data_IF_091795958020
#
_entry.id   IF_091795958020
#
_cell.length_a   1.000
_cell.length_b   1.000
_cell.length_c   1.000
_cell.angle_alpha   90.00
_cell.angle_beta   90.00
_cell.angle_gamma   90.00
#
_symmetry.space_group_name_H-M   'P 1'
#
loop_
_entity.id
_entity.type
_entity.pdbx_description
1 polymer ?
#
# COMPACT_ATOMS: atom_id res chain seq x y z
N UNK A 1 -19.10 -26.36 31.64
CA UNK A 1 -19.31 -24.56 30.77
C UNK A 1 -17.98 -24.14 30.93
N UNK A 2 -16.86 -24.21 32.05
CA UNK A 2 -15.81 -23.66 31.56
C UNK A 2 -15.06 -23.86 30.79
N UNK A 3 -14.95 -25.24 30.25
CA UNK A 3 -14.12 -25.61 29.04
C UNK A 3 -14.84 -25.16 27.51
N UNK A 4 -16.36 -24.65 27.53
CA UNK A 4 -16.77 -24.48 26.07
C UNK A 4 -16.23 -22.42 26.54
N UNK A 5 -16.40 -22.09 27.66
CA UNK A 5 -16.04 -20.84 27.67
C UNK A 5 -14.52 -20.34 27.20
N UNK A 6 -13.37 -21.19 27.57
CA UNK A 6 -12.35 -20.85 27.47
C UNK A 6 -12.04 -21.31 25.71
N UNK A 7 -12.67 -22.02 25.13
CA UNK A 7 -12.69 -21.61 23.51
C UNK A 7 -13.36 -20.73 22.87
N UNK A 8 -14.17 -19.81 23.45
CA UNK A 8 -15.51 -18.52 23.20
C UNK A 8 -14.02 -17.54 22.87
N UNK A 9 -13.29 -17.29 23.81
CA UNK A 9 -12.62 -16.46 23.78
C UNK A 9 -11.43 -16.16 22.82
N UNK A 10 -11.22 -17.29 22.55
CA UNK A 10 -9.78 -17.57 21.54
C UNK A 10 -10.37 -17.31 19.83
N UNK A 11 -11.46 -17.82 19.58
CA UNK A 11 -12.76 -17.76 18.84
C UNK A 11 -12.49 -16.09 18.30
N UNK A 12 -13.52 -15.35 19.76
CA UNK A 12 -13.52 -14.23 19.61
C UNK A 12 -12.27 -13.45 18.99
N UNK A 13 -11.05 -13.36 19.92
CA UNK A 13 -9.71 -12.71 19.31
C UNK A 13 -9.52 -12.73 17.90
N UNK A 14 -9.84 -14.38 17.65
CA UNK A 14 -8.96 -14.74 15.70
C UNK A 14 -10.24 -13.88 14.92
N UNK A 15 -11.46 -13.81 15.05
CA UNK A 15 -13.00 -13.24 14.54
C UNK A 15 -12.44 -11.94 14.12
N UNK A 16 -11.69 -11.12 15.75
CA UNK A 16 -11.77 -10.17 15.84
C UNK A 16 -10.40 -9.37 14.99
N UNK A 17 -9.61 -10.35 15.11
CA UNK A 17 -8.20 -10.30 14.10
C UNK A 17 -8.71 -10.26 12.51
N UNK A 18 -9.21 -11.00 12.32
CA UNK A 18 -9.81 -11.63 10.80
C UNK A 18 -10.62 -9.76 10.58
N UNK A 19 -11.14 -9.73 11.52
CA UNK A 19 -12.14 -8.50 11.02
C UNK A 19 -10.89 -6.73 10.73
N UNK A 20 -10.56 -6.71 11.69
CA UNK A 20 -9.59 -5.66 12.00
C UNK A 20 -8.33 -6.02 10.18
N UNK A 21 -8.32 -7.33 10.03
CA UNK A 21 -7.31 -7.21 8.33
C UNK A 21 -8.28 -6.85 7.73
N UNK A 22 -9.69 -7.08 7.68
CA UNK A 22 -10.54 -6.55 6.52
C UNK A 22 -10.42 -5.79 6.35
N UNK A 23 -11.26 -4.59 7.38
CA UNK A 23 -11.23 -3.31 7.48
C UNK A 23 -9.80 -2.68 7.06
N UNK A 24 -9.23 -3.03 7.95
CA UNK A 24 -7.34 -2.57 6.87
C UNK A 24 -7.42 -2.38 5.63
N UNK A 25 -7.55 -3.58 4.98
CA UNK A 25 -7.82 -4.20 3.72
C UNK A 25 -8.65 -3.11 2.61
N UNK A 26 -9.88 -2.99 3.28
CA UNK A 26 -11.09 -2.34 2.90
C UNK A 26 -10.59 -0.77 2.73
N UNK A 27 -10.18 -0.25 4.01
CA UNK A 27 -9.61 1.14 3.70
C UNK A 27 -8.71 1.56 2.77
N UNK A 28 -7.86 0.45 2.54
CA UNK A 28 -6.52 0.99 2.00
C UNK A 28 -6.61 0.83 0.26
N UNK A 29 -7.73 0.14 -0.12
CA UNK A 29 -8.77 -0.06 -1.32
C UNK A 29 -9.43 1.41 -1.53
N UNK A 30 -10.03 1.56 -0.87
CA UNK A 30 -11.58 2.31 -0.87
C UNK A 30 -11.12 4.28 -0.05
N UNK A 31 -9.56 4.06 0.66
CA UNK A 31 -9.25 5.34 1.01
C UNK A 31 -8.16 5.96 0.64
N UNK A 32 -6.84 5.14 1.16
CA UNK A 32 -5.98 5.36 1.38
C UNK A 32 -5.18 5.30 -0.24
N UNK A 33 -5.02 4.70 -1.18
CA UNK A 33 -4.23 4.87 -1.83
C UNK A 33 -4.58 5.34 -3.17
N UNK A 34 -5.80 5.65 -3.64
CA UNK A 34 -6.27 6.73 -4.66
C UNK A 34 -6.24 7.78 -4.05
N UNK A 35 -6.50 8.07 -2.88
CA UNK A 35 -6.27 9.67 -2.83
C UNK A 35 -4.85 10.51 -2.14
N UNK A 36 -3.62 9.48 -1.81
CA UNK A 36 -2.37 10.06 -2.13
C UNK A 36 -1.92 9.71 -3.37
N UNK A 37 -2.31 8.83 -4.48
CA UNK A 37 -2.00 8.74 -5.61
C UNK A 37 -2.40 9.80 -6.53
N UNK A 38 -4.26 9.99 -6.71
CA UNK A 38 -4.79 11.06 -7.37
C UNK A 38 -4.50 12.54 -7.34
N UNK A 39 -4.15 12.50 -5.47
CA UNK A 39 -4.11 13.21 -5.38
C UNK A 39 -2.83 14.79 -5.51
N UNK A 40 -1.86 13.60 -5.01
CA UNK A 40 -0.24 14.68 -5.28
C UNK A 40 0.58 14.32 -6.20
N UNK A 41 0.24 12.60 -6.66
CA UNK A 41 1.33 11.86 -7.87
C UNK A 41 0.95 12.36 -8.68
N UNK A 42 -0.39 12.32 -9.41
CA UNK A 42 -1.26 12.53 -10.21
C UNK A 42 -0.36 14.10 -10.85
N UNK A 43 -0.79 15.50 -9.86
CA UNK A 43 -0.43 16.72 -10.15
C UNK A 43 0.97 16.50 -10.19
N UNK A 44 1.72 15.77 -9.42
CA UNK A 44 3.07 16.11 -9.63
C UNK A 44 4.03 15.59 -10.88
N UNK A 45 3.00 14.19 -11.54
CA UNK A 45 3.09 13.66 -13.19
C UNK A 45 2.72 14.39 -14.50
N UNK A 46 1.87 15.24 -14.44
CA UNK A 46 1.02 16.20 -15.19
C UNK A 46 2.45 17.66 -15.29
N UNK A 47 3.15 17.87 -13.62
CA UNK A 47 4.00 18.83 -13.90
C UNK A 47 5.30 18.43 -14.55
N UNK A 48 5.77 17.05 -14.19
CA UNK A 48 6.86 16.48 -14.52
C UNK A 48 6.67 16.32 -16.46
N UNK A 49 5.44 16.10 -16.72
CA UNK A 49 5.13 15.84 -18.02
C UNK A 49 5.46 17.25 -18.65
N UNK A 50 5.12 17.99 -18.15
CA UNK A 50 5.29 19.10 -18.50
C UNK A 50 6.81 19.33 -18.92
N UNK A 51 7.36 19.24 -17.48
CA UNK A 51 9.04 19.68 -17.45
C UNK A 51 9.25 18.85 -18.64
N UNK A 52 8.90 17.92 -18.55
CA UNK A 52 9.58 16.87 -20.33
C UNK A 52 9.74 17.09 -21.26
N UNK A 53 8.16 17.69 -21.60
CA UNK A 53 8.07 18.52 -23.14
C UNK A 53 8.70 19.38 -23.19
N UNK A 54 9.18 20.50 -22.43
CA UNK A 54 9.77 21.80 -22.46
C UNK A 54 11.05 21.18 -23.14
N UNK A 55 11.39 20.23 -22.08
CA UNK A 55 13.25 19.39 -22.29
C UNK A 55 13.31 19.09 -23.37
N UNK A 56 12.50 18.27 -23.83
CA UNK A 56 12.24 17.71 -25.27
C UNK A 56 11.81 18.83 -26.48
N UNK A 57 11.42 19.59 -26.26
CA UNK A 57 10.99 20.56 -27.09
C UNK A 57 12.32 21.83 -27.49
N UNK A 58 12.49 22.00 -26.17
CA UNK A 58 14.11 22.64 -26.34
C UNK A 58 15.17 21.85 -27.02
N UNK A 59 15.48 20.48 -26.85
CA UNK A 59 16.59 19.42 -27.13
C UNK A 59 16.30 18.87 -28.96
N UNK A 60 14.89 19.43 -28.86
CA UNK A 60 14.46 18.54 -30.34
C UNK A 60 14.19 19.61 -31.21
N UNK A 61 13.96 21.11 -30.71
CA UNK A 61 13.75 22.37 -31.55
C UNK A 61 14.72 22.17 -33.34
N UNK A 62 15.85 21.12 -32.64
CA UNK A 62 16.98 21.34 -33.93
C UNK A 62 17.53 20.13 -34.32
N UNK A 63 17.32 19.01 -33.39
CA UNK A 63 17.86 17.41 -33.57
C UNK A 63 16.75 16.41 -33.78
N UNK A 64 16.56 15.59 -34.42
CA UNK A 64 16.29 13.93 -34.34
C UNK A 64 16.74 13.97 -33.29
N UNK A 65 16.07 12.90 -32.33
CA UNK A 65 16.32 11.95 -31.58
C UNK A 65 16.78 11.01 -31.83
N UNK A 66 18.10 10.73 -31.14
CA UNK A 66 19.00 9.07 -31.41
C UNK A 66 18.16 7.85 -31.60
N UNK A 67 18.52 7.42 -32.30
CA UNK A 67 17.45 6.29 -32.88
C UNK A 67 18.26 5.04 -32.31
N UNK A 68 19.27 4.89 -31.34
CA UNK A 68 19.54 4.14 -30.59
C UNK A 68 18.64 4.17 -29.03
N UNK A 69 18.75 2.71 -28.89
CA UNK A 69 17.94 2.39 -27.75
C UNK A 69 19.21 2.93 -26.01
N UNK A 70 20.48 2.87 -26.38
CA UNK A 70 21.38 3.50 -25.38
C UNK A 70 21.43 4.58 -25.29
N UNK A 71 21.27 5.48 -25.98
CA UNK A 71 21.23 6.93 -26.00
C UNK A 71 20.01 7.32 -25.25
N UNK A 72 18.67 6.80 -25.82
CA UNK A 72 17.55 7.15 -25.65
C UNK A 72 17.46 6.35 -24.13
N UNK A 73 17.39 5.61 -23.60
CA UNK A 73 18.24 5.12 -22.30
C UNK A 73 19.08 6.09 -21.44
N UNK A 74 19.58 7.00 -21.58
CA UNK A 74 20.80 7.56 -21.35
C UNK A 74 20.04 9.11 -20.89
N UNK A 75 19.11 9.33 -22.48
CA UNK A 75 18.29 10.44 -22.15
C UNK A 75 17.24 10.77 -20.95
N UNK A 76 16.71 9.62 -20.90
CA UNK A 76 15.54 9.20 -19.90
C UNK A 76 16.06 8.53 -18.28
N UNK A 77 16.99 8.34 -18.41
CA UNK A 77 17.66 7.69 -16.65
C UNK A 77 17.03 8.39 -15.94
N UNK A 78 17.26 9.97 -15.75
CA UNK A 78 16.70 10.71 -14.78
C UNK A 78 15.04 10.69 -14.50
N UNK A 79 14.20 10.01 -15.41
CA UNK A 79 12.92 10.08 -15.26
C UNK A 79 12.58 8.30 -14.98
N UNK A 80 13.57 7.61 -15.30
CA UNK A 80 13.04 6.34 -15.12
C UNK A 80 12.34 6.25 -13.50
N UNK A 81 11.12 5.01 -13.41
CA UNK A 81 10.46 5.03 -12.82
C UNK A 81 9.59 5.74 -11.68
N UNK A 82 9.79 6.85 -12.77
CA UNK A 82 8.48 7.76 -12.15
C UNK A 82 7.51 8.39 -13.18
N UNK A 83 8.17 8.54 -14.37
CA UNK A 83 7.15 8.61 -15.90
C UNK A 83 7.59 7.68 -16.89
N UNK A 84 6.54 7.19 -17.61
CA UNK A 84 7.04 6.79 -18.43
C UNK A 84 6.42 7.01 -19.99
N UNK A 85 7.84 6.62 -20.60
CA UNK A 85 8.22 7.25 -22.10
C UNK A 85 8.25 6.03 -23.26
N UNK A 86 7.65 6.41 -23.76
CA UNK A 86 7.54 5.95 -24.89
C UNK A 86 8.00 6.11 -26.61
N UNK A 87 8.49 5.97 -27.23
CA UNK A 87 9.41 6.56 -28.82
C UNK A 87 8.08 5.71 -29.86
N UNK A 88 7.60 6.02 -30.60
CA UNK A 88 6.84 5.29 -31.71
C UNK A 88 7.67 5.60 -32.74
N UNK A 89 7.29 4.49 -33.95
CA UNK A 89 7.25 4.89 -35.00
C UNK A 89 6.10 4.21 -36.32
N UNK A 90 5.50 4.57 -36.76
CA UNK A 90 4.29 4.22 -37.81
C UNK A 90 3.72 3.17 -36.69
N UNK A 91 3.30 3.22 -35.58
CA UNK A 91 2.88 3.03 -34.23
C UNK A 91 3.67 1.48 -33.83
N UNK A 92 4.41 1.33 -34.22
CA UNK A 92 5.45 0.25 -33.21
C UNK A 92 6.21 1.09 -32.48
N UNK A 93 6.41 0.19 -31.21
CA UNK A 93 7.16 0.88 -29.75
C UNK A 93 8.93 1.03 -30.56
N UNK A 94 9.66 1.81 -30.96
CA UNK A 94 11.06 2.05 -31.30
C UNK A 94 11.73 1.87 -29.46
N UNK A 95 11.53 2.37 -28.27
CA UNK A 95 11.45 2.39 -27.49
C UNK A 95 10.93 2.57 -25.97
N UNK A 96 11.27 1.85 -24.92
CA UNK A 96 10.40 2.52 -23.96
C UNK A 96 11.13 2.28 -22.60
N UNK A 97 10.83 2.70 -21.51
CA UNK A 97 11.45 2.76 -20.26
C UNK A 97 10.30 1.84 -19.05
N UNK A 98 9.03 1.10 -19.56
CA UNK A 98 7.92 0.48 -18.75
C UNK A 98 9.29 -0.77 -18.43
N UNK A 99 8.52 -0.78 -17.42
CA UNK A 99 9.43 -2.27 -16.91
C UNK A 99 7.93 -3.05 -16.07
N UNK A 100 8.19 -4.26 -15.17
CA UNK A 100 7.33 -5.21 -14.82
C UNK A 100 6.90 -5.05 -13.56
N UNK A 101 7.51 -3.76 -13.22
CA UNK A 101 7.33 -2.63 -11.76
C UNK A 101 6.38 -1.14 -12.02
N UNK A 102 7.09 -1.02 -13.50
CA UNK A 102 6.00 0.80 -14.26
C UNK A 102 5.74 -0.06 -15.12
N UNK A 103 4.35 0.13 -14.97
CA UNK A 103 3.24 -0.48 -15.67
C UNK A 103 2.53 0.99 -16.53
N UNK A 104 2.20 0.96 -17.79
CA UNK A 104 1.56 1.78 -18.16
C UNK A 104 0.25 2.17 -17.60
N UNK A 105 0.53 3.85 -17.57
CA UNK A 105 -0.80 4.03 -17.52
C UNK A 105 -1.63 4.95 -18.01
N UNK A 106 -2.17 6.21 -17.92
CA UNK A 106 -2.71 7.37 -18.88
C UNK A 106 -1.80 7.89 -19.43
N UNK A 107 -1.87 7.88 -20.63
CA UNK A 107 -1.02 9.19 -21.81
C UNK A 107 -1.66 10.38 -21.23
N UNK A 108 -0.43 11.00 -21.27
CA UNK A 108 -0.21 12.49 -20.43
C UNK A 108 -0.24 13.32 -21.65
N UNK A 109 0.69 13.23 -22.31
CA UNK A 109 0.83 13.79 -23.32
C UNK A 109 1.40 12.63 -24.31
N UNK A 110 1.48 13.66 -25.94
CA UNK A 110 2.22 13.25 -27.03
C UNK A 110 2.74 14.09 -28.09
N UNK A 111 4.22 14.33 -28.77
CA UNK A 111 4.96 15.13 -28.87
C UNK A 111 5.35 14.72 -30.47
N UNK A 112 5.01 14.72 -30.91
CA UNK A 112 5.75 14.59 -32.65
C UNK A 112 6.96 15.00 -32.64
N UNK A 113 7.77 14.17 -33.37
CA UNK A 113 9.43 14.78 -33.57
C UNK A 113 9.55 14.75 -34.93
N UNK A 114 10.62 15.10 -35.42
CA UNK A 114 10.88 15.81 -36.69
C UNK A 114 11.26 14.77 -37.90
N UNK A 115 11.38 13.75 -37.18
CA UNK A 115 12.06 12.38 -37.94
C UNK A 115 10.43 11.52 -38.39
N UNK A 116 9.52 11.76 -38.14
CA UNK A 116 7.90 11.40 -38.10
C UNK A 116 7.91 10.20 -37.32
N UNK A 117 8.72 10.08 -36.04
CA UNK A 117 8.21 9.85 -34.84
C UNK A 117 7.61 10.35 -33.84
N UNK A 118 6.84 9.57 -32.89
CA UNK A 118 6.28 10.53 -31.76
C UNK A 118 6.50 9.79 -30.40
N UNK A 119 6.83 11.08 -29.60
CA UNK A 119 7.17 10.59 -27.96
C UNK A 119 6.38 10.60 -27.02
N UNK A 120 5.55 9.58 -26.84
CA UNK A 120 4.30 9.60 -25.59
C UNK A 120 4.77 9.77 -24.14
N UNK A 121 4.10 9.80 -23.88
CA UNK A 121 4.42 10.12 -21.87
C UNK A 121 3.39 9.44 -21.49
N UNK A 122 3.35 9.04 -20.33
CA UNK A 122 2.39 8.21 -19.81
C UNK A 122 2.31 8.24 -18.53
N UNK A 123 1.48 8.34 -17.79
CA UNK A 123 1.97 8.36 -16.15
C UNK A 123 1.94 6.74 -16.15
N UNK A 124 2.48 6.39 -14.73
CA UNK A 124 2.71 5.47 -14.09
C UNK A 124 1.51 4.90 -12.95
N UNK A 125 1.05 3.82 -13.79
CA UNK A 125 0.10 2.79 -12.95
C UNK A 125 0.55 2.76 -11.35
N UNK A 126 0.00 2.99 -10.70
CA UNK A 126 0.60 2.64 -8.98
C UNK A 126 0.06 1.05 -8.87
N UNK A 127 0.93 0.24 -8.28
CA UNK A 127 0.69 -1.08 -7.97
C UNK A 127 -0.70 -1.29 -7.47
N UNK A 128 -1.21 -2.15 -7.48
CA UNK A 128 -2.49 -2.46 -7.20
C UNK A 128 -2.63 -2.96 -5.17
N UNK A 129 -2.88 -2.01 -4.62
CA UNK A 129 -3.10 -2.57 -3.22
C UNK A 129 -3.35 -4.06 -2.51
N UNK A 130 -4.01 -4.51 -3.27
CA UNK A 130 -3.89 -6.31 -3.38
C UNK A 130 -2.88 -6.72 -3.36
N UNK A 131 -2.32 -6.52 -4.42
CA UNK A 131 -0.57 -7.26 -4.62
C UNK A 131 0.00 -6.32 -3.53
N UNK A 132 0.17 -5.34 -2.83
CA UNK A 132 0.91 -4.70 -1.75
C UNK A 132 0.46 -5.67 0.00
N UNK A 133 -1.24 -5.31 0.18
CA UNK A 133 -1.40 -6.03 1.28
C UNK A 133 -1.03 -7.05 1.39
N UNK A 134 -1.24 -8.65 0.02
CA UNK A 134 -0.51 -9.28 0.30
C UNK A 134 1.33 -9.49 0.62
N UNK A 135 1.92 -8.70 0.35
CA UNK A 135 3.29 -8.64 -0.29
C UNK A 135 3.88 -7.93 1.07
N UNK A 136 3.03 -7.22 2.00
CA UNK A 136 2.83 -6.83 3.63
C UNK A 136 2.74 -7.71 4.57
N UNK A 137 1.59 -8.97 4.15
CA UNK A 137 1.05 -9.58 4.93
C UNK A 137 1.89 -10.94 5.15
N UNK A 138 2.53 -11.00 3.71
CA UNK A 138 3.79 -12.06 4.27
C UNK A 138 4.93 -11.67 4.61
N UNK A 139 4.87 -10.67 5.13
CA UNK A 139 6.74 -9.90 5.26
C UNK A 139 6.53 -9.59 6.43
N UNK A 140 6.17 -9.92 8.07
CA UNK A 140 5.71 -9.39 9.14
C UNK A 140 7.24 -8.66 9.46
N UNK A 141 8.44 -9.53 9.61
CA UNK A 141 9.55 -8.57 10.01
C UNK A 141 10.25 -7.21 9.24
N UNK A 142 9.09 -6.91 8.59
CA UNK A 142 9.37 -5.66 7.71
C UNK A 142 8.34 -4.56 7.91
N UNK A 143 7.00 -4.92 8.94
CA UNK A 143 6.40 -3.91 9.20
C UNK A 143 6.48 -2.71 9.78
N UNK A 144 7.57 -2.94 10.45
CA UNK A 144 8.23 -1.40 11.33
C UNK A 144 9.15 -1.10 10.56
N UNK A 145 9.80 -1.23 9.71
CA UNK A 145 10.70 -0.70 8.69
C UNK A 145 10.47 0.81 8.21
N UNK A 146 11.30 1.61 8.41
CA UNK A 146 10.96 2.83 7.78
C UNK A 146 11.09 2.80 6.04
N UNK A 147 11.30 1.90 5.50
CA UNK A 147 11.83 1.57 4.25
C UNK A 147 10.07 1.26 3.71
N UNK A 148 9.25 0.47 4.87
CA UNK A 148 7.70 -0.19 4.21
C UNK A 148 6.90 0.42 4.45
N UNK A 149 7.23 1.66 3.52
CA UNK A 149 6.08 2.49 2.66
C UNK A 149 5.04 3.34 4.19
N UNK A 150 5.27 4.73 4.61
CA UNK A 150 4.75 5.59 5.72
C UNK A 150 3.50 5.25 5.31
N UNK A 151 2.56 5.15 4.14
CA UNK A 151 1.04 4.64 3.54
C UNK A 151 0.72 3.27 4.51
N UNK A 152 1.39 2.32 5.22
CA UNK A 152 1.23 0.97 6.00
C UNK A 152 1.15 1.30 7.47
N UNK A 153 1.67 2.59 8.10
CA UNK A 153 2.00 3.22 9.14
C UNK A 153 0.75 3.00 10.47
N UNK A 154 -0.18 4.25 10.01
CA UNK A 154 -1.53 4.36 10.11
C UNK A 154 -2.23 2.72 11.03
N UNK A 155 -1.60 2.00 9.69
CA UNK A 155 -2.59 0.53 9.85
C UNK A 155 -1.91 -0.09 10.88
N UNK A 156 -0.40 -0.34 11.15
CA UNK A 156 -0.39 -1.01 12.21
C UNK A 156 -0.24 -0.75 13.47
N UNK A 157 -0.33 0.88 13.67
CA UNK A 157 -1.26 1.94 14.53
C UNK A 157 -2.34 1.11 14.99
N UNK A 158 -3.49 0.76 14.30
CA UNK A 158 -4.15 0.82 14.31
C UNK A 158 -4.61 -0.96 14.52
N UNK A 159 -3.80 -1.68 14.01
CA UNK A 159 -3.86 -3.28 14.09
C UNK A 159 -3.17 -3.71 15.71
N UNK A 160 -2.35 -2.70 16.49
CA UNK A 160 -1.45 -2.57 17.67
C UNK A 160 -2.26 -2.39 18.55
N UNK A 161 -3.25 -0.97 18.73
CA UNK A 161 -4.10 -0.63 19.56
C UNK A 161 -5.09 -1.26 19.90
N UNK A 162 -5.93 -2.48 18.93
CA UNK A 162 -6.71 -3.05 18.56
C UNK A 162 -6.51 -4.60 19.26
N UNK A 163 -5.41 -5.35 18.95
CA UNK A 163 -4.64 -6.21 19.53
C UNK A 163 -4.77 -6.18 20.98
N UNK A 164 -4.24 -4.75 21.69
CA UNK A 164 -3.78 -4.17 22.92
C UNK A 164 -5.50 -4.18 23.29
N UNK A 165 -5.79 -3.56 23.37
CA UNK A 165 -7.68 -3.45 23.31
C UNK A 165 -8.49 -5.05 23.81
N UNK A 166 -8.19 -5.59 22.59
CA UNK A 166 -8.52 -6.93 22.91
C UNK A 166 -7.88 -7.88 23.88
N UNK A 167 -6.75 -7.99 24.16
CA UNK A 167 -5.73 -8.49 24.96
C UNK A 167 -6.20 -7.85 26.40
N UNK A 168 -6.05 -6.76 26.91
CA UNK A 168 -6.93 -5.97 27.69
C UNK A 168 -8.23 -6.57 28.11
N UNK A 169 -9.49 -6.66 27.49
CA UNK A 169 -10.69 -7.47 27.38
C UNK A 169 -10.33 -8.34 27.54
N UNK A 170 -9.87 -9.57 27.39
CA UNK A 170 -9.32 -11.10 27.69
C UNK A 170 -9.00 -10.87 29.05
N UNK A 171 -8.14 -10.20 29.48
CA UNK A 171 -7.87 -9.79 31.14
C UNK A 171 -9.01 -9.67 32.18
N UNK A 172 -9.53 -8.56 31.62
CA UNK A 172 -10.61 -8.30 32.32
C UNK A 172 -11.74 -9.73 32.36
N UNK A 173 -12.00 -10.50 31.44
CA UNK A 173 -12.89 -11.06 31.52
C UNK A 173 -12.23 -11.83 32.60
N UNK A 174 -11.02 -12.91 32.29
CA UNK A 174 -10.48 -13.64 33.46
C UNK A 174 -10.47 -12.94 34.93
N UNK A 175 -10.13 -11.63 34.83
CA UNK A 175 -9.94 -10.98 36.60
C UNK A 175 -11.32 -11.27 37.21
N UNK A 176 -12.38 -10.88 36.33
CA UNK A 176 -13.59 -10.48 37.35
C UNK A 176 -14.76 -11.85 37.10
N UNK A 177 -14.02 -13.05 36.51
CA UNK A 177 -13.85 -14.47 36.74
C UNK A 177 -13.43 -15.25 37.60
N UNK A 178 -12.34 -14.59 38.07
CA UNK A 178 -11.85 -15.24 39.25
C UNK A 178 -11.76 -14.41 40.44
N UNK A 179 -12.68 -13.65 40.57
CA UNK A 179 -12.80 -12.58 41.73
C UNK A 179 -14.12 -13.36 42.16
N UNK A 180 -14.94 -13.67 41.21
CA UNK A 180 -16.37 -14.29 41.19
C UNK A 180 -16.49 -16.04 41.88
N UNK A 181 -15.01 -16.79 41.34
CA UNK A 181 -14.91 -18.00 41.75
C UNK A 181 -14.52 -17.82 43.23
N UNK A 182 -13.48 -16.80 43.48
CA UNK A 182 -13.12 -16.52 44.89
C UNK A 182 -14.10 -16.25 45.64
N UNK A 183 -14.68 -15.36 45.55
CA UNK A 183 -15.83 -15.12 46.51
C UNK A 183 -17.54 -16.27 46.28
N UNK A 184 -17.09 -16.90 45.91
CA UNK A 184 -17.70 -18.59 45.85
C UNK A 184 -17.36 -19.06 46.67
N UNK A 185 -16.22 -19.52 46.44
CA UNK A 185 -14.84 -20.20 47.85
C UNK A 185 -15.16 -19.70 49.00
N UNK A 186 -15.22 -18.25 49.40
CA UNK A 186 -15.26 -17.39 50.64
C UNK A 186 -16.45 -17.73 51.37
N UNK A 187 -17.70 -17.92 50.58
CA UNK A 187 -19.00 -17.70 50.71
C UNK A 187 -19.31 -19.48 51.20
N UNK A 188 -18.84 -20.27 50.39
CA UNK A 188 -18.86 -21.73 50.95
C UNK A 188 -17.82 -21.95 52.28
N UNK A 189 -16.88 -21.43 52.65
CA UNK A 189 -16.00 -21.33 53.54
C UNK A 189 -16.76 -21.19 55.04
N UNK A 190 -17.38 -19.61 54.81
CA UNK A 190 -18.25 -19.28 55.77
C UNK A 190 -19.05 -20.13 55.98
N UNK A 191 -20.25 -20.32 55.17
CA UNK A 191 -21.38 -21.31 55.88
C UNK A 191 -20.96 -22.05 55.84
N UNK A 192 -19.94 -23.09 56.10
CA UNK A 192 -18.98 -24.26 57.23
C UNK A 192 -18.51 -23.95 58.04
N UNK A 193 -18.18 -22.84 58.46
CA UNK A 193 -17.65 -22.78 59.71
C UNK A 193 -18.20 -21.87 60.79
N UNK A 194 -19.13 -20.64 60.50
CA UNK A 194 -20.66 -19.84 61.28
C UNK A 194 -22.02 -20.68 60.32
N UNK A 195 -22.30 -21.66 61.09
CA UNK A 195 -23.63 -22.48 60.10
C UNK A 195 -25.08 -21.65 61.15
#
# INVERSE_FOLDING_TARGET
>A
MIRARLIVIPVILVLALLLALFTAYAYGGLFGHPRYWNGTIERVAVGQAALIRSLVTEMVADRALPSDSASLARIFAPIDNRLIVEVRQQQEIVWTNANEHFARGMELDTLALVDGRQLLISRYQPPAWNRLFLRWLGQPARWFEPSFDPLTMPFLCFFAIYSLSLLALGLMVRATYLERDVLGLFKQLDQRYNP
#
